data_IF_599158005018
#
_entry.id   IF_599158005018
#
_cell.length_a   1.000
_cell.length_b   1.000
_cell.length_c   1.000
_cell.angle_alpha   90.00
_cell.angle_beta   90.00
_cell.angle_gamma   90.00
#
_symmetry.space_group_name_H-M   'P 1'
#
loop_
_entity.id
_entity.type
_entity.pdbx_description
1 polymer ?
#
# COMPACT_ATOMS: atom_id res chain seq x y z
N UNK A 1 6.18 9.80 7.61
CA UNK A 1 5.32 10.66 7.07
C UNK A 1 5.53 11.67 6.58
N UNK A 2 6.58 12.25 7.45
CA UNK A 2 7.14 13.97 7.08
C UNK A 2 7.93 13.79 5.75
N UNK A 3 8.82 12.74 6.15
CA UNK A 3 9.79 12.12 4.71
C UNK A 3 9.11 12.07 3.10
N UNK A 4 8.23 11.60 3.25
CA UNK A 4 7.18 11.03 2.04
C UNK A 4 6.75 12.40 1.37
N UNK A 5 6.29 12.98 2.49
CA UNK A 5 5.29 14.35 2.19
C UNK A 5 7.15 15.70 1.45
N UNK A 6 7.61 15.31 1.95
CA UNK A 6 8.66 15.86 1.74
C UNK A 6 9.14 15.71 0.13
N UNK A 7 9.41 14.36 0.05
CA UNK A 7 9.87 13.95 -0.90
C UNK A 7 8.96 14.24 -2.61
N UNK A 8 7.65 14.34 -2.00
CA UNK A 8 6.73 14.20 -2.99
C UNK A 8 6.13 15.96 -3.52
N UNK A 9 6.89 16.56 -2.38
CA UNK A 9 6.99 17.71 -2.84
C UNK A 9 8.37 18.47 -3.48
N UNK A 10 9.45 17.75 -3.67
CA UNK A 10 10.22 17.76 -4.44
C UNK A 10 10.54 17.76 -5.89
N UNK A 11 10.74 18.96 -6.52
CA UNK A 11 10.76 18.92 -8.28
C UNK A 11 11.81 17.58 -8.68
N UNK A 12 13.22 17.47 -7.98
CA UNK A 12 14.20 16.07 -8.85
C UNK A 12 13.17 14.91 -8.23
N UNK A 13 12.30 14.42 -7.15
CA UNK A 13 11.91 13.46 -7.41
C UNK A 13 10.64 13.41 -8.19
N UNK A 14 10.01 14.55 -8.79
CA UNK A 14 8.82 14.45 -9.80
C UNK A 14 9.68 14.32 -11.41
N UNK A 15 11.14 14.66 -11.74
CA UNK A 15 11.59 14.63 -12.21
C UNK A 15 11.98 13.18 -12.95
N UNK A 16 12.75 12.48 -11.64
CA UNK A 16 13.40 11.26 -11.81
C UNK A 16 12.05 10.23 -12.24
N UNK A 17 10.75 10.77 -11.37
CA UNK A 17 10.01 9.66 -11.84
C UNK A 17 8.86 10.27 -13.71
N UNK A 18 9.17 11.10 -14.08
CA UNK A 18 8.80 11.61 -14.81
C UNK A 18 9.95 10.54 -16.28
N UNK A 19 11.39 10.79 -15.90
CA UNK A 19 12.13 9.92 -16.20
C UNK A 19 12.29 8.29 -16.26
N UNK A 20 11.56 7.62 -15.14
CA UNK A 20 11.30 6.31 -15.33
C UNK A 20 10.12 5.96 -15.73
N UNK A 21 9.09 6.49 -16.15
CA UNK A 21 8.18 6.57 -17.00
C UNK A 21 8.12 6.60 -18.45
N UNK A 22 9.28 7.29 -18.61
CA UNK A 22 9.48 7.83 -20.62
C UNK A 22 10.61 6.21 -20.37
N UNK A 23 11.70 5.74 -19.81
CA UNK A 23 12.30 4.94 -19.98
C UNK A 23 11.73 3.70 -20.21
N UNK A 24 10.23 3.43 -18.93
CA UNK A 24 9.19 2.06 -18.88
C UNK A 24 8.83 2.40 -20.44
N UNK A 25 8.07 3.06 -21.15
CA UNK A 25 7.48 3.25 -22.24
C UNK A 25 8.36 3.09 -23.16
N UNK A 26 9.55 2.84 -23.22
CA UNK A 26 10.80 2.05 -23.74
C UNK A 26 10.87 0.52 -23.83
N UNK A 27 10.46 0.01 -22.90
CA UNK A 27 10.71 -1.37 -23.03
C UNK A 27 11.75 -1.31 -21.79
N UNK A 28 12.16 -0.41 -21.03
CA UNK A 28 13.18 -0.93 -19.93
C UNK A 28 12.75 -0.72 -18.51
N UNK A 29 12.86 -1.72 -17.77
CA UNK A 29 12.38 -2.39 -16.48
C UNK A 29 12.22 -1.42 -14.91
N UNK A 30 12.35 0.02 -15.32
CA UNK A 30 12.03 0.59 -14.33
C UNK A 30 10.87 0.86 -13.57
N UNK A 31 10.59 0.82 -12.60
CA UNK A 31 8.85 0.96 -11.68
C UNK A 31 9.35 2.68 -11.33
N UNK A 32 7.89 3.09 -12.12
CA UNK A 32 7.72 4.69 -11.36
C UNK A 32 7.00 4.37 -9.65
N UNK A 33 7.76 4.45 -8.84
CA UNK A 33 7.13 4.47 -7.27
C UNK A 33 6.63 5.59 -7.03
N UNK A 34 5.47 6.05 -6.92
CA UNK A 34 4.58 7.09 -6.16
C UNK A 34 5.36 7.33 -4.98
N UNK A 35 5.09 8.30 -4.24
CA UNK A 35 5.68 9.06 -2.75
C UNK A 35 4.79 7.69 -1.69
N UNK A 36 3.42 7.99 -2.30
CA UNK A 36 2.58 6.30 -1.67
C UNK A 36 3.09 5.48 -1.42
N UNK A 37 3.43 4.84 -2.88
CA UNK A 37 3.94 3.31 -2.91
C UNK A 37 5.40 3.43 -1.94
N UNK A 38 6.00 4.20 -1.94
CA UNK A 38 7.37 3.80 -0.63
C UNK A 38 6.84 4.23 -0.05
N UNK A 39 6.14 4.97 0.93
CA UNK A 39 5.41 4.92 2.17
C UNK A 39 4.60 3.70 2.43
N UNK A 40 3.81 3.13 1.97
CA UNK A 40 3.43 1.53 1.72
C UNK A 40 4.55 0.29 1.77
N UNK A 41 5.54 0.55 1.08
CA UNK A 41 6.42 -0.55 1.16
C UNK A 41 7.19 -0.39 2.67
N UNK A 42 7.48 0.90 2.87
CA UNK A 42 8.19 1.01 4.12
C UNK A 42 7.11 0.83 5.48
N UNK A 43 6.57 1.12 5.63
CA UNK A 43 5.23 0.24 6.21
C UNK A 43 4.90 -0.68 6.74
N UNK A 44 4.75 -1.49 5.75
CA UNK A 44 4.75 -2.50 5.30
C UNK A 44 5.74 -3.43 6.09
N UNK A 45 7.21 -3.28 6.21
CA UNK A 45 8.62 -3.77 6.07
C UNK A 45 8.48 -2.76 7.76
N UNK A 46 8.04 -1.85 8.34
CA UNK A 46 7.94 -1.92 9.66
C UNK A 46 6.81 -2.67 10.30
N UNK A 47 5.85 -2.77 10.18
CA UNK A 47 4.93 -3.86 10.70
C UNK A 47 5.34 -4.77 10.86
N UNK A 48 6.39 -5.80 9.71
CA UNK A 48 7.12 -7.02 10.00
C UNK A 48 8.28 -6.80 11.26
N UNK A 49 9.10 -5.90 11.19
CA UNK A 49 9.89 -5.56 11.90
C UNK A 49 9.76 -5.22 13.20
N UNK A 50 8.85 -4.48 13.43
CA UNK A 50 8.64 -4.04 14.82
C UNK A 50 7.98 -5.15 16.25
N UNK A 51 9.24 -5.66 16.31
CA UNK A 51 9.05 -6.55 17.45
C UNK A 51 7.80 -6.04 18.81
N UNK A 52 7.72 -4.92 19.15
CA UNK A 52 6.65 -4.54 19.88
C UNK A 52 5.20 -4.40 19.55
N UNK A 53 5.40 -4.03 18.05
CA UNK A 53 3.68 -4.08 17.63
C UNK A 53 3.53 -5.84 17.05
N UNK A 54 4.35 -6.44 16.88
CA UNK A 54 3.98 -8.08 16.38
C UNK A 54 3.47 -8.42 17.81
N UNK A 55 3.97 -8.06 19.04
CA UNK A 55 3.75 -8.37 20.43
C UNK A 55 2.04 -8.28 21.20
N UNK A 56 1.55 -7.15 20.11
CA UNK A 56 0.07 -6.51 20.82
C UNK A 56 -0.69 -7.56 20.51
N UNK A 57 -1.43 -7.33 21.41
CA UNK A 57 -3.12 -8.41 20.73
C UNK A 57 -3.62 -8.29 19.54
N UNK A 58 -3.44 -8.92 18.54
CA UNK A 58 -4.28 -8.63 17.26
C UNK A 58 -5.20 -9.47 17.61
N UNK A 59 -6.90 -8.93 16.23
CA UNK A 59 -7.83 -10.19 16.64
C UNK A 59 -7.87 -11.57 15.32
N UNK A 60 -7.72 -12.07 16.15
CA UNK A 60 -7.61 -14.05 15.36
C UNK A 60 -9.07 -14.06 14.69
N UNK A 61 -8.96 -14.40 13.26
CA UNK A 61 -9.99 -14.68 12.76
C UNK A 61 -9.62 -16.23 12.01
N UNK A 62 -10.81 -17.11 12.13
CA UNK A 62 -10.72 -18.73 11.48
C UNK A 62 -11.54 -18.49 10.21
N UNK A 63 -10.81 -18.91 9.24
CA UNK A 63 -11.40 -19.35 8.23
C UNK A 63 -11.39 -20.47 7.48
N UNK A 64 -12.76 -21.67 8.13
CA UNK A 64 -13.33 -22.52 7.91
C UNK A 64 -13.19 -23.25 5.94
N UNK A 65 -12.75 -24.50 5.95
CA UNK A 65 -12.47 -24.91 4.56
C UNK A 65 -14.05 -24.70 3.94
N UNK A 66 -13.63 -24.29 2.66
CA UNK A 66 -14.97 -23.90 2.01
C UNK A 66 -15.60 -22.71 1.71
N UNK A 67 -15.14 -21.76 2.86
CA UNK A 67 -15.81 -20.39 2.79
C UNK A 67 -14.80 -19.28 2.08
N UNK A 68 -15.46 -18.22 1.93
CA UNK A 68 -14.72 -17.26 1.12
C UNK A 68 -14.92 -15.81 1.88
N UNK A 69 -13.51 -15.16 1.50
CA UNK A 69 -13.26 -13.72 2.03
C UNK A 69 -12.99 -13.13 1.52
N UNK A 70 -13.35 -11.82 1.55
CA UNK A 70 -12.48 -10.37 0.57
C UNK A 70 -12.23 -8.90 1.56
N UNK A 71 -11.21 -8.84 0.89
CA UNK A 71 -10.35 -7.51 2.11
C UNK A 71 -9.34 -6.72 1.17
N UNK A 72 -10.06 -5.60 1.33
CA UNK A 72 -8.67 -4.26 0.96
C UNK A 72 -7.39 -4.81 1.66
N UNK A 73 -6.66 -5.27 1.24
CA UNK A 73 -5.43 -5.38 1.75
C UNK A 73 -4.11 -4.60 2.13
N UNK A 74 -4.29 -3.89 1.14
CA UNK A 74 -3.38 -2.22 1.43
C UNK A 74 -3.87 -1.39 2.77
N UNK A 75 -5.24 -1.81 2.79
CA UNK A 75 -5.98 -0.58 4.31
C UNK A 75 -5.92 -1.77 5.47
N UNK A 76 -5.80 -3.04 5.52
CA UNK A 76 -5.90 -4.09 6.76
C UNK A 76 -4.79 -4.51 6.71
N UNK A 77 -3.85 -4.43 8.16
CA UNK A 77 -2.79 -5.50 8.16
C UNK A 77 -3.11 -6.71 8.88
N UNK A 78 -2.76 -7.88 8.38
CA UNK A 78 -2.84 -9.41 8.20
C UNK A 78 -2.18 -9.96 8.07
N UNK A 79 -2.00 -11.27 8.51
CA UNK A 79 -0.93 -12.02 9.05
C UNK A 79 -1.55 -13.75 9.10
N UNK A 80 -1.52 -14.88 7.94
CA UNK A 80 -1.39 -16.06 8.11
C UNK A 80 -0.51 -16.70 8.74
N UNK A 81 -1.29 -17.43 9.68
CA UNK A 81 -0.27 -18.03 10.97
C UNK A 81 -0.46 -19.75 10.92
N UNK A 82 -1.37 -20.20 9.87
CA UNK A 82 -1.53 -21.62 9.93
C UNK A 82 -2.51 -21.62 8.32
N UNK A 83 -2.59 -22.99 7.87
CA UNK A 83 -3.34 -23.35 6.86
C UNK A 83 -2.70 -23.79 5.48
N UNK A 84 -3.81 -24.30 5.04
CA UNK A 84 -3.27 -25.55 3.82
C UNK A 84 -4.48 -25.39 2.32
N UNK A 85 -3.56 -24.98 1.24
CA UNK A 85 -4.59 -24.45 -0.06
C UNK A 85 -5.67 -23.48 0.06
N UNK A 86 -5.41 -22.13 0.01
CA UNK A 86 -6.05 -21.06 -0.62
C UNK A 86 -6.26 -21.32 -1.62
N UNK A 87 -7.22 -20.34 -2.30
CA UNK A 87 -7.07 -19.93 -3.90
C UNK A 87 -7.23 -18.27 -3.55
N UNK A 88 -6.38 -17.49 -3.68
CA UNK A 88 -6.51 -16.16 -4.26
C UNK A 88 -6.94 -15.34 -5.11
N UNK A 89 -7.14 -14.39 -5.49
CA UNK A 89 -7.38 -13.63 -6.52
C UNK A 89 -7.24 -12.12 -6.11
N UNK A 90 -6.65 -11.04 -6.55
CA UNK A 90 -6.41 -9.92 -6.64
C UNK A 90 -6.90 -9.07 -7.45
N UNK A 91 -7.70 -7.96 -7.35
CA UNK A 91 -8.51 -7.12 -8.21
C UNK A 91 -7.92 -5.69 -7.78
N UNK A 92 -7.50 -5.22 -9.36
CA UNK A 92 -7.47 -3.67 -8.68
C UNK A 92 -8.32 -2.76 -9.27
N UNK A 93 -8.90 -2.15 -7.44
CA UNK A 93 -10.20 -1.35 -8.02
C UNK A 93 -9.95 0.28 -7.83
N UNK A 94 -10.03 1.00 -9.01
CA UNK A 94 -9.66 2.69 -9.19
C UNK A 94 -10.53 3.27 -7.98
N UNK A 95 -9.91 4.55 -7.19
CA UNK A 95 -10.30 4.53 -6.45
C UNK A 95 -11.68 5.57 -6.31
N UNK A 96 -12.17 6.12 -7.76
CA UNK A 96 -13.12 6.69 -8.10
C UNK A 96 -14.08 5.96 -8.04
N UNK A 97 -13.87 4.98 -8.20
CA UNK A 97 -15.12 3.19 -8.23
C UNK A 97 -15.73 3.37 -6.78
N UNK A 98 -14.80 3.14 -5.39
CA UNK A 98 -14.95 3.39 -3.82
C UNK A 98 -16.21 3.82 -3.44
N UNK A 99 -17.18 3.45 -2.76
CA UNK A 99 -18.52 4.04 -2.38
C UNK A 99 -17.58 5.44 -1.45
N UNK A 100 -16.80 5.42 -0.52
CA UNK A 100 -16.48 6.29 0.33
C UNK A 100 -14.70 5.89 -0.05
N UNK A 101 -14.18 7.11 -0.80
CA UNK A 101 -13.04 7.13 -1.78
C UNK A 101 -12.31 7.94 -0.78
N UNK A 102 -12.61 8.54 0.07
CA UNK A 102 -11.91 9.57 1.45
C UNK A 102 -10.99 8.46 2.57
N UNK A 103 -11.93 6.99 2.36
CA UNK A 103 -11.58 5.93 3.17
C UNK A 103 -10.24 4.79 3.03
N UNK A 104 -9.82 5.59 1.06
CA UNK A 104 -8.62 4.86 0.65
C UNK A 104 -7.17 5.05 1.21
N UNK A 105 -6.20 4.12 1.60
CA UNK A 105 -5.08 4.39 2.46
C UNK A 105 -4.69 5.80 2.04
N UNK A 106 -4.87 6.22 0.38
CA UNK A 106 -3.84 6.88 0.33
C UNK A 106 -4.67 8.12 0.16
N UNK A 107 -6.22 8.43 0.19
CA UNK A 107 -6.41 9.56 0.82
C UNK A 107 -6.29 10.23 2.29
N UNK A 108 -6.19 9.20 2.56
CA UNK A 108 -6.32 9.41 4.28
C UNK A 108 -4.81 9.46 4.95
N UNK A 109 -4.38 9.13 4.10
CA UNK A 109 -2.66 9.71 3.94
C UNK A 109 -2.66 10.96 3.33
N UNK A 110 -2.69 11.39 2.24
CA UNK A 110 -2.54 12.75 1.71
C UNK A 110 -3.21 13.98 3.05
N UNK A 111 -4.81 13.16 3.80
CA UNK A 111 -5.34 13.99 4.28
C UNK A 111 -4.41 14.46 5.88
N UNK A 112 -3.98 12.95 6.13
CA UNK A 112 -2.48 13.32 7.00
C UNK A 112 -1.35 13.83 7.05
N UNK A 113 -1.01 13.86 5.73
CA UNK A 113 0.54 14.84 5.02
C UNK A 113 -0.11 15.97 4.75
N UNK A 114 -1.09 15.98 4.71
CA UNK A 114 -1.27 18.04 3.70
C UNK A 114 -0.89 17.88 2.20
N UNK A 115 -0.40 16.72 1.81
CA UNK A 115 0.20 16.75 0.59
C UNK A 115 -0.33 15.70 -0.29
N UNK A 116 -0.38 16.24 -1.78
CA UNK A 116 -0.65 14.59 -2.60
C UNK A 116 0.92 13.85 -2.56
N UNK A 117 0.21 12.43 -2.69
CA UNK A 117 1.27 11.59 -2.61
C UNK A 117 1.28 10.86 -4.07
N UNK A 118 0.56 10.74 -4.74
CA UNK A 118 0.46 10.10 -5.99
C UNK A 118 1.75 9.96 -6.81
#
# INVERSE_FOLDING_TARGET
MSYYAAQARSPLFRLRRGAARAFASLGLPLADRSAYDLFMLHFHDWLKENEPYQKEEHTRSEFPSGCTWMVYTDGVPHAALSGQYALEHTYIVPRAALVAPELAPIDVLEKLSGTALS
#
